data_IF_783967419144
#
_entry.id   IF_783967419144
#
_cell.length_a   1.000
_cell.length_b   1.000
_cell.length_c   1.000
_cell.angle_alpha   90.00
_cell.angle_beta   90.00
_cell.angle_gamma   90.00
#
_symmetry.space_group_name_H-M   'P 1'
#
loop_
_entity.id
_entity.type
_entity.pdbx_description
1 polymer ?
#
# COMPACT_ATOMS: atom_id res chain seq x y z
N UNK A 1 18.72 -8.59 -7.95
CA UNK A 1 18.10 -9.38 -7.26
C UNK A 1 16.54 -8.81 -7.65
N UNK A 2 15.53 -9.74 -8.45
CA UNK A 2 14.05 -8.79 -8.27
C UNK A 2 13.17 -9.51 -7.23
N UNK A 3 12.93 -8.48 -6.74
CA UNK A 3 11.81 -8.32 -4.97
C UNK A 3 10.57 -8.38 -5.91
N UNK A 4 9.61 -9.62 -5.14
CA UNK A 4 8.00 -9.52 -4.97
C UNK A 4 7.31 -8.87 -4.13
N UNK A 5 6.36 -8.06 -3.80
CA UNK A 5 5.64 -7.24 -3.22
C UNK A 5 4.13 -7.90 -3.45
N UNK A 6 3.37 -8.51 -2.69
CA UNK A 6 2.19 -8.69 -2.14
C UNK A 6 1.67 -7.61 -1.44
N UNK A 7 0.33 -7.59 -1.77
CA UNK A 7 -0.49 -6.56 -1.08
C UNK A 7 -2.25 -7.58 -0.95
N UNK A 8 -2.47 -7.71 -0.39
CA UNK A 8 -3.80 -8.92 -0.21
C UNK A 8 -4.84 -8.02 -0.19
N UNK A 9 -4.65 -6.55 0.28
CA UNK A 9 -6.46 -5.96 -0.13
C UNK A 9 -5.82 -4.74 -0.04
N UNK A 10 -7.07 -3.94 -0.71
CA UNK A 10 -6.53 -2.51 -0.68
C UNK A 10 -6.44 -1.67 0.74
N UNK A 11 -6.96 -2.26 1.78
CA UNK A 11 -5.98 -1.41 2.84
C UNK A 11 -4.64 -1.52 3.26
N UNK A 12 -4.43 -3.05 3.10
CA UNK A 12 -2.82 -3.19 3.17
C UNK A 12 -1.86 -2.48 1.79
N UNK A 13 -2.53 -2.04 0.67
CA UNK A 13 -1.76 -1.44 -0.44
C UNK A 13 -1.94 0.12 -0.35
N UNK A 14 -3.06 0.83 0.45
CA UNK A 14 -3.23 2.00 1.06
C UNK A 14 -2.13 2.40 1.70
N UNK A 15 -2.24 1.63 2.97
CA UNK A 15 -1.28 1.59 4.06
C UNK A 15 0.31 1.56 3.46
N UNK A 16 0.56 0.67 2.94
CA UNK A 16 2.06 0.63 2.47
C UNK A 16 2.72 1.95 1.58
N UNK A 17 1.49 2.50 0.28
CA UNK A 17 1.82 3.34 -0.38
C UNK A 17 2.15 5.04 0.71
N UNK A 18 1.62 4.89 1.42
CA UNK A 18 1.98 6.49 2.42
C UNK A 18 2.99 6.72 2.07
N UNK A 19 3.90 7.59 3.08
CA UNK A 19 5.15 8.37 3.59
C UNK A 19 5.22 7.65 4.70
N UNK A 20 6.94 8.01 5.08
CA UNK A 20 6.55 7.48 6.71
C UNK A 20 6.31 8.31 7.37
N UNK A 21 5.56 7.73 8.66
CA UNK A 21 4.35 8.64 9.18
C UNK A 21 5.04 7.56 10.43
N UNK A 22 4.80 7.95 12.00
CA UNK A 22 4.78 7.69 12.99
C UNK A 22 3.64 6.89 13.35
N UNK A 23 2.75 7.41 13.16
CA UNK A 23 1.27 6.96 13.27
C UNK A 23 0.99 5.70 12.68
N UNK A 24 1.53 5.67 11.15
CA UNK A 24 1.21 4.26 10.57
C UNK A 24 2.26 3.11 10.90
N UNK A 25 3.56 3.74 11.30
CA UNK A 25 4.53 2.65 12.20
C UNK A 25 3.67 2.36 13.71
N UNK A 26 3.24 3.02 14.78
CA UNK A 26 2.81 2.31 15.28
C UNK A 26 1.51 1.85 15.68
N UNK A 27 0.69 1.91 14.37
CA UNK A 27 -0.08 1.45 13.71
C UNK A 27 0.18 -0.33 13.24
N UNK A 28 1.56 -0.53 13.06
CA UNK A 28 1.56 -1.79 11.50
C UNK A 28 1.52 -1.79 10.43
N UNK A 29 0.75 -0.37 10.04
CA UNK A 29 0.24 -0.42 8.48
C UNK A 29 1.61 0.22 7.62
N UNK A 30 2.74 0.95 7.74
CA UNK A 30 3.80 1.47 7.52
C UNK A 30 4.45 0.21 6.64
N UNK A 31 4.92 0.92 5.34
CA UNK A 31 6.14 0.06 4.95
C UNK A 31 7.16 -0.56 5.51
N UNK A 32 7.33 -1.65 5.51
CA UNK A 32 8.40 -2.50 6.05
C UNK A 32 9.99 -1.77 5.05
N UNK A 33 10.01 -1.28 3.91
CA UNK A 33 11.18 -0.79 3.40
C UNK A 33 10.59 0.26 2.23
N UNK A 34 11.33 1.24 2.05
CA UNK A 34 11.45 2.00 1.04
C UNK A 34 10.92 1.11 -0.69
N UNK A 35 11.91 0.23 -0.53
CA UNK A 35 11.40 -0.91 -2.10
C UNK A 35 10.27 -1.02 -1.62
N UNK A 36 9.34 -1.53 -0.75
CA UNK A 36 8.05 -2.13 -0.58
C UNK A 36 6.96 -0.57 -0.67
N UNK A 37 7.04 0.33 -0.02
CA UNK A 37 6.69 1.58 -0.03
C UNK A 37 6.64 2.02 -1.69
N UNK A 38 7.68 2.19 -2.52
CA UNK A 38 7.80 2.65 -3.77
C UNK A 38 6.65 1.37 -4.89
N UNK A 39 6.91 -0.02 -4.30
CA UNK A 39 5.89 -0.96 -4.99
C UNK A 39 4.21 -0.86 -4.75
N UNK A 40 4.18 -0.16 -4.07
CA UNK A 40 2.80 -0.10 -3.50
C UNK A 40 2.35 1.46 -4.02
N UNK A 41 2.92 2.36 -4.22
CA UNK A 41 2.85 3.65 -4.90
C UNK A 41 2.41 3.28 -6.72
N UNK A 42 3.38 2.22 -6.77
CA UNK A 42 3.53 1.88 -7.91
C UNK A 42 2.00 0.76 -8.66
N UNK A 43 1.85 0.26 -7.47
CA UNK A 43 0.44 -0.79 -7.88
C UNK A 43 -0.76 -0.16 -7.47
N UNK A 44 -0.93 0.67 -6.40
CA UNK A 44 -1.80 1.58 -6.61
C UNK A 44 -2.31 2.71 -7.90
N UNK A 45 -0.65 3.00 -8.01
CA UNK A 45 -1.39 4.20 -9.06
C UNK A 45 -1.34 3.42 -10.61
N UNK A 46 -1.60 2.25 -10.92
CA UNK A 46 -1.97 1.23 -11.53
C UNK A 46 -3.49 0.43 -11.09
N UNK A 47 -4.14 0.90 -10.18
CA UNK A 47 -5.05 0.39 -10.16
C UNK A 47 -6.46 1.16 -10.28
N UNK A 48 -7.36 0.51 -10.79
CA UNK A 48 -8.73 0.67 -11.79
C UNK A 48 -9.60 2.21 -10.46
N UNK A 49 -10.11 3.16 -10.62
CA UNK A 49 -10.97 3.80 -9.46
C UNK A 49 -12.28 3.16 -9.12
N UNK A 50 -12.32 2.13 -9.91
CA UNK A 50 -14.13 1.46 -10.03
C UNK A 50 -13.66 0.93 -8.89
N UNK A 51 -12.47 -0.22 -8.69
CA UNK A 51 -11.95 -1.24 -7.74
C UNK A 51 -12.05 -0.10 -6.35
N UNK A 52 -11.50 0.75 -6.09
CA UNK A 52 -11.42 1.71 -5.01
C UNK A 52 -13.04 2.10 -4.65
N UNK A 53 -13.80 2.27 -5.53
CA UNK A 53 -15.30 2.25 -4.79
C UNK A 53 -16.20 1.47 -5.04
N UNK A 54 -15.83 0.19 -5.51
CA UNK A 54 -16.39 -1.39 -5.31
C UNK A 54 -16.13 -1.93 -3.90
N UNK A 55 -14.62 -1.83 -3.37
CA UNK A 55 -14.34 -1.70 -2.01
C UNK A 55 -13.72 -0.68 -1.35
N UNK A 56 -14.93 -0.01 -0.53
CA UNK A 56 -14.39 0.86 0.61
C UNK A 56 -13.83 0.19 1.66
N UNK A 57 -13.14 0.93 2.58
CA UNK A 57 -12.20 0.57 3.46
C UNK A 57 -13.11 0.29 4.68
N UNK A 58 -14.47 0.99 4.73
CA UNK A 58 -15.09 0.86 5.86
C UNK A 58 -16.60 0.83 5.36
#
# INVERSE_FOLDING_TARGET
MSERFIFPDLRELFAKANEEKSGDQLGGLAASSERERVAAKQKLADLPLAKIVEQPLI
#
